data_IF_377966148772
#
_entry.id   IF_377966148772
#
_cell.length_a   1.000
_cell.length_b   1.000
_cell.length_c   1.000
_cell.angle_alpha   90.00
_cell.angle_beta   90.00
_cell.angle_gamma   90.00
#
_symmetry.space_group_name_H-M   'P 1'
#
loop_
_entity.id
_entity.type
_entity.pdbx_description
1 polymer ?
#
# COMPACT_ATOMS: atom_id res chain seq x y z
N UNK A 1 -25.67 7.62 -12.96
CA UNK A 1 -24.62 8.21 -12.87
C UNK A 1 -23.55 7.38 -12.40
N UNK A 2 -22.08 7.08 -13.19
CA UNK A 2 -21.09 5.86 -12.80
C UNK A 2 -20.06 6.88 -11.90
N UNK A 3 -20.54 6.68 -10.45
CA UNK A 3 -19.01 6.84 -9.63
C UNK A 3 -17.78 6.10 -10.04
N UNK A 4 -16.87 6.32 -9.14
CA UNK A 4 -15.49 5.50 -8.93
C UNK A 4 -16.09 3.90 -8.20
N UNK A 5 -15.66 2.82 -9.20
CA UNK A 5 -15.54 2.03 -8.36
C UNK A 5 -14.75 1.42 -7.86
N UNK A 6 -14.81 0.37 -7.25
CA UNK A 6 -13.65 -0.64 -6.66
C UNK A 6 -12.53 -0.81 -7.20
N UNK A 7 -13.21 -1.43 -8.51
CA UNK A 7 -11.95 -2.10 -9.36
C UNK A 7 -11.33 -1.17 -10.16
N UNK A 8 -11.71 0.38 -10.31
CA UNK A 8 -10.94 1.42 -11.11
C UNK A 8 -10.22 2.01 -10.09
N UNK A 9 -9.90 1.82 -8.38
CA UNK A 9 -9.48 2.42 -7.43
C UNK A 9 -8.40 1.34 -7.15
N UNK A 10 -8.15 0.13 -7.35
CA UNK A 10 -7.57 -1.11 -7.41
C UNK A 10 -6.25 -0.72 -8.61
N UNK A 11 -7.27 -0.29 -9.78
CA UNK A 11 -6.33 -0.24 -10.84
C UNK A 11 -5.20 1.00 -10.39
N UNK A 12 -5.94 1.74 -9.98
CA UNK A 12 -5.36 3.09 -9.97
C UNK A 12 -3.51 2.93 -8.65
N UNK A 13 -4.16 2.01 -7.84
CA UNK A 13 -3.53 1.94 -6.78
C UNK A 13 -2.03 0.82 -7.35
N UNK A 14 -2.36 0.00 -8.09
CA UNK A 14 -1.19 -0.89 -8.86
C UNK A 14 -0.56 -0.27 -9.65
N UNK A 15 -1.04 0.62 -10.60
CA UNK A 15 -0.42 1.83 -11.75
C UNK A 15 0.39 2.48 -10.47
N UNK A 16 0.30 2.77 -9.36
CA UNK A 16 1.35 3.75 -8.98
C UNK A 16 1.75 2.96 -8.16
N UNK A 17 1.55 1.77 -7.31
CA UNK A 17 2.87 1.05 -7.20
C UNK A 17 3.78 0.45 -8.39
N UNK A 18 3.38 -0.04 -9.33
CA UNK A 18 4.12 -0.52 -10.84
C UNK A 18 5.33 0.85 -11.30
N UNK A 19 4.85 2.38 -10.90
CA UNK A 19 5.70 3.29 -10.94
C UNK A 19 6.56 2.95 -9.76
N UNK A 20 6.47 2.99 -8.63
CA UNK A 20 6.87 3.20 -7.81
C UNK A 20 8.38 1.55 -7.26
N UNK A 21 7.94 0.79 -7.85
CA UNK A 21 8.93 -0.36 -8.48
C UNK A 21 9.52 0.05 -9.14
N UNK A 22 9.05 0.19 -10.29
CA UNK A 22 10.36 1.09 -11.57
C UNK A 22 11.01 1.67 -10.80
N UNK A 23 10.52 3.08 -10.35
CA UNK A 23 11.57 3.91 -9.57
C UNK A 23 12.57 3.20 -8.99
N UNK A 24 12.20 2.45 -7.67
CA UNK A 24 13.20 2.14 -6.98
C UNK A 24 14.31 1.09 -7.35
N UNK A 25 13.23 0.44 -8.69
CA UNK A 25 14.61 -0.75 -9.20
C UNK A 25 16.02 0.15 -9.80
N UNK A 26 15.41 1.40 -10.16
CA UNK A 26 16.41 2.48 -10.81
C UNK A 26 17.14 3.09 -9.97
N UNK A 27 16.77 3.22 -8.65
CA UNK A 27 17.42 4.24 -7.40
C UNK A 27 16.66 3.24 -5.78
N UNK A 28 17.82 2.09 -5.75
CA UNK A 28 17.25 1.34 -4.77
C UNK A 28 17.89 2.08 -3.47
N UNK A 29 18.93 3.13 -3.75
CA UNK A 29 19.82 3.87 -2.52
C UNK A 29 18.52 4.71 -2.28
N UNK A 30 17.86 5.20 -2.71
CA UNK A 30 16.54 5.97 -2.15
C UNK A 30 15.68 5.30 -1.27
N UNK A 31 15.76 3.92 -1.16
CA UNK A 31 15.14 3.28 0.00
C UNK A 31 15.67 3.34 1.24
N UNK A 32 17.28 3.55 1.32
CA UNK A 32 17.69 4.28 2.92
C UNK A 32 18.04 5.65 2.89
N UNK A 33 17.44 6.19 2.27
CA UNK A 33 16.79 7.88 2.73
C UNK A 33 16.24 8.17 4.02
N UNK A 34 17.25 9.04 5.22
CA UNK A 34 16.41 9.00 6.03
C UNK A 34 15.23 9.73 6.09
N UNK A 35 13.93 9.87 6.83
CA UNK A 35 12.81 10.30 6.30
C UNK A 35 12.27 10.58 8.37
N UNK A 36 11.03 11.27 8.00
CA UNK A 36 10.14 11.22 9.46
C UNK A 36 8.78 11.52 8.29
N UNK A 37 8.63 10.29 8.26
CA UNK A 37 6.89 10.45 7.72
C UNK A 37 5.74 9.02 8.50
N UNK A 38 5.42 9.23 9.32
CA UNK A 38 4.29 8.11 9.73
C UNK A 38 5.11 7.58 10.95
N UNK A 39 6.19 8.50 11.70
CA UNK A 39 6.90 7.23 12.76
C UNK A 39 8.42 6.78 11.83
N UNK A 40 8.21 6.03 10.63
CA UNK A 40 9.23 5.52 9.82
C UNK A 40 10.28 6.32 9.88
N UNK A 41 11.51 6.00 9.99
CA UNK A 41 12.80 6.30 9.68
C UNK A 41 13.45 7.01 8.37
N UNK A 42 13.57 5.94 7.80
CA UNK A 42 13.70 5.59 5.81
C UNK A 42 12.59 5.48 4.87
N UNK A 43 13.05 5.60 3.92
CA UNK A 43 11.92 5.66 2.86
C UNK A 43 11.26 4.60 2.57
N UNK A 44 12.47 3.41 3.45
CA UNK A 44 12.19 1.79 2.67
C UNK A 44 11.14 1.48 3.70
N UNK A 45 11.28 1.95 4.99
CA UNK A 45 9.91 1.37 6.06
C UNK A 45 8.73 2.19 6.18
N UNK A 46 8.65 3.38 4.97
CA UNK A 46 7.30 4.10 4.49
C UNK A 46 6.28 3.29 3.35
N UNK A 47 7.50 2.33 2.75
CA UNK A 47 7.36 1.83 1.56
C UNK A 47 6.66 0.87 2.57
N UNK A 48 7.68 -0.36 3.47
CA UNK A 48 7.14 -1.21 4.10
C UNK A 48 6.01 -1.04 4.92
N UNK A 49 5.44 0.22 5.49
CA UNK A 49 3.83 0.56 6.11
C UNK A 49 3.18 0.55 5.27
N UNK A 50 3.30 1.25 3.99
CA UNK A 50 1.99 0.90 3.14
C UNK A 50 1.37 -0.21 2.81
N UNK A 51 2.74 -1.57 2.30
CA UNK A 51 2.70 -2.61 2.09
C UNK A 51 1.89 -3.41 3.12
N UNK A 52 2.33 -3.36 4.20
CA UNK A 52 1.92 -3.96 5.51
C UNK A 52 0.77 -3.43 6.06
N UNK A 53 -0.28 -2.59 5.62
CA UNK A 53 -1.77 -2.11 5.74
C UNK A 53 -2.49 -2.97 4.72
N UNK A 54 -1.79 -2.53 3.10
CA UNK A 54 -2.22 -3.39 2.67
C UNK A 54 -2.52 -4.94 3.04
N UNK A 55 -1.66 -5.66 3.14
CA UNK A 55 -1.63 -6.60 3.46
C UNK A 55 -2.41 -7.63 4.49
N UNK A 56 -2.31 -6.47 5.65
CA UNK A 56 -3.20 -6.63 7.06
C UNK A 56 -4.98 -6.49 6.78
N UNK A 57 -5.36 -5.57 5.40
CA UNK A 57 -6.46 -5.30 5.46
C UNK A 57 -7.09 -6.45 4.43
N UNK A 58 -5.90 -7.34 3.52
CA UNK A 58 -6.73 -7.76 3.03
C UNK A 58 -6.84 -9.22 3.65
N UNK A 59 -6.44 -9.56 4.58
CA UNK A 59 -6.22 -10.67 5.38
C UNK A 59 -7.62 -10.69 6.29
N UNK A 60 -7.63 -9.54 6.68
CA UNK A 60 -9.26 -9.26 7.74
C UNK A 60 -10.16 -9.45 6.65
N UNK A 61 -9.88 -9.16 5.16
CA UNK A 61 -11.44 -9.10 4.72
C UNK A 61 -11.82 -10.63 3.95
N UNK A 62 -10.41 -11.18 3.70
CA UNK A 62 -10.54 -12.75 3.47
C UNK A 62 -10.53 -13.67 4.67
N UNK A 63 -10.60 -13.11 5.98
CA UNK A 63 -10.86 -14.02 7.27
C UNK A 63 -9.25 -14.63 6.82
N UNK A 64 -8.66 -14.73 6.46
CA UNK A 64 -7.12 -15.49 7.09
C UNK A 64 -6.38 -14.89 8.26
N UNK A 65 -5.34 -15.42 8.65
CA UNK A 65 -4.17 -15.09 9.99
C UNK A 65 -3.57 -13.77 9.25
N UNK A 66 -3.91 -12.76 10.89
CA UNK A 66 -2.97 -11.43 10.33
C UNK A 66 -1.53 -12.14 10.45
N UNK A 67 -0.54 -11.49 9.30
CA UNK A 67 0.94 -11.06 8.98
C UNK A 67 1.29 -10.21 10.28
N UNK A 68 1.97 -10.35 11.28
CA UNK A 68 2.60 -9.17 12.22
C UNK A 68 3.48 -8.39 11.73
N UNK A 69 3.25 -7.25 12.18
CA UNK A 69 4.18 -6.58 11.19
C UNK A 69 5.94 -6.18 11.56
N UNK A 70 6.17 -6.84 12.59
CA UNK A 70 7.86 -7.52 12.85
C UNK A 70 7.98 -8.61 12.08
N UNK A 71 7.44 -9.35 11.75
CA UNK A 71 7.68 -10.26 10.79
C UNK A 71 8.16 -10.30 9.13
N UNK A 72 7.07 -9.18 8.73
CA UNK A 72 7.20 -8.81 7.83
C UNK A 72 8.81 -7.26 7.50
N UNK A 73 9.39 -7.17 8.71
CA UNK A 73 10.18 -6.02 9.17
C UNK A 73 11.27 -6.87 9.28
N UNK A 74 11.19 -8.10 9.92
CA UNK A 74 12.32 -9.41 9.82
C UNK A 74 12.70 -9.25 8.63
N UNK A 75 11.90 -10.18 7.65
CA UNK A 75 11.85 -10.81 6.16
C UNK A 75 12.72 -9.93 5.28
N UNK A 76 12.61 -8.00 5.84
CA UNK A 76 13.23 -7.58 4.69
C UNK A 76 14.21 -6.79 5.39
N UNK A 77 14.74 -7.04 6.78
CA UNK A 77 15.93 -7.14 7.74
C UNK A 77 17.22 -8.22 6.96
N UNK A 78 16.61 -9.29 6.70
CA UNK A 78 17.43 -10.73 6.38
C UNK A 78 18.35 -10.35 4.84
N UNK A 79 17.72 -9.49 4.31
CA UNK A 79 18.25 -8.84 2.79
C UNK A 79 19.02 -7.86 3.16
N UNK A 80 20.75 -8.37 1.94
CA UNK A 80 21.29 -7.11 2.10
C UNK A 80 21.10 -5.71 1.74
N UNK A 81 21.26 -4.79 2.35
CA UNK A 81 20.96 -3.47 2.15
C UNK A 81 20.57 -3.16 0.44
N UNK A 82 19.63 -2.85 0.00
CA UNK A 82 19.39 -2.35 -1.11
C UNK A 82 18.59 -2.81 -2.23
N UNK A 83 19.56 -4.57 -2.89
CA UNK A 83 19.01 -4.32 -3.78
C UNK A 83 17.97 -5.32 -3.87
N UNK A 84 17.82 -6.46 -2.93
CA UNK A 84 16.39 -7.51 -2.70
C UNK A 84 15.11 -6.78 -2.28
N UNK A 85 15.36 -6.00 -1.03
CA UNK A 85 14.43 -4.99 -0.39
C UNK A 85 13.22 -4.66 -0.91
N UNK A 86 13.51 -4.30 -2.16
CA UNK A 86 12.15 -3.42 -3.05
C UNK A 86 11.91 -4.48 -3.74
N UNK A 87 12.43 -5.20 -4.44
CA UNK A 87 11.87 -6.55 -4.98
C UNK A 87 10.71 -7.22 -4.10
N UNK A 88 11.09 -7.45 -3.46
CA UNK A 88 10.52 -8.11 -2.25
C UNK A 88 9.19 -7.51 -1.44
N UNK A 89 9.41 -5.97 -1.47
CA UNK A 89 8.87 -5.23 -1.02
C UNK A 89 7.42 -4.94 -2.23
N UNK A 90 7.68 -4.91 -3.55
CA UNK A 90 6.45 -4.67 -4.45
C UNK A 90 5.79 -6.03 -5.11
N UNK A 91 6.51 -7.14 -4.26
CA UNK A 91 6.20 -8.58 -4.98
C UNK A 91 5.16 -8.65 -3.56
N UNK A 92 5.68 -8.22 -2.31
CA UNK A 92 4.08 -8.69 -1.48
C UNK A 92 3.19 -7.27 -1.58
N UNK A 93 3.24 -6.06 -2.27
CA UNK A 93 2.44 -5.22 -2.67
C UNK A 93 1.30 -5.64 -3.48
N UNK A 94 2.16 -6.33 -4.81
CA UNK A 94 1.60 -6.91 -5.95
C UNK A 94 0.42 -8.10 -5.69
N UNK A 95 0.77 -8.97 -4.44
CA UNK A 95 0.65 -10.36 -4.06
C UNK A 95 -1.28 -9.54 -2.95
N UNK A 96 -0.50 -8.48 -1.98
CA UNK A 96 -1.91 -7.87 -1.56
C UNK A 96 -3.02 -6.70 -2.18
N UNK A 97 -2.62 -6.48 -3.43
CA UNK A 97 -3.76 -6.18 -4.51
C UNK A 97 -4.28 -7.18 -5.04
N UNK A 98 -4.01 -8.02 -5.26
CA UNK A 98 -4.63 -9.51 -5.95
C UNK A 98 -5.49 -10.05 -4.31
N UNK A 99 -4.56 -9.88 -3.33
CA UNK A 99 -5.84 -10.40 -2.39
C UNK A 99 -7.00 -9.58 -2.01
N UNK A 100 -6.93 -8.24 -1.73
CA UNK A 100 -8.20 -7.52 -2.30
C UNK A 100 -8.72 -7.01 -3.68
N UNK A 101 -8.65 -7.59 -4.93
CA UNK A 101 -8.96 -7.84 -6.03
C UNK A 101 -9.88 -9.35 -5.75
N UNK A 102 -9.58 -10.03 -5.18
CA UNK A 102 -10.50 -11.72 -4.96
C UNK A 102 -11.24 -10.86 -4.05
N UNK A 103 -11.20 -10.55 -3.06
CA UNK A 103 -12.04 -10.35 -2.48
C UNK A 103 -13.34 -9.64 -2.85
N UNK A 104 -13.09 -8.21 -3.86
CA UNK A 104 -14.25 -7.10 -4.34
C UNK A 104 -14.77 -7.76 -5.34
N UNK A 105 -14.06 -9.08 -5.96
CA UNK A 105 -14.54 -10.13 -7.02
C UNK A 105 -16.41 -10.88 -6.32
N UNK A 106 -15.58 -11.50 -5.70
CA UNK A 106 -16.37 -12.36 -4.42
C UNK A 106 -17.29 -11.57 -3.81
N UNK A 107 -17.38 -10.93 -3.25
CA UNK A 107 -18.22 -10.24 -1.99
C UNK A 107 -19.52 -9.37 -2.96
N UNK A 108 -20.48 -10.09 -2.20
CA UNK A 108 -21.81 -9.62 -2.25
C UNK A 108 -22.21 -8.32 -1.23
N UNK A 109 -23.35 -7.60 -1.64
CA UNK A 109 -23.89 -6.41 -0.84
C UNK A 109 -23.58 -6.29 0.90
N UNK A 110 -24.22 -8.08 0.98
CA UNK A 110 -23.99 -7.95 2.59
C UNK A 110 -22.52 -8.17 3.17
N UNK A 111 -22.24 -8.67 2.30
CA UNK A 111 -20.61 -8.72 2.50
C UNK A 111 -19.53 -7.57 2.85
N UNK A 112 -20.02 -6.94 2.34
CA UNK A 112 -19.33 -5.28 2.14
C UNK A 112 -20.10 -4.52 3.15
N UNK A 113 -21.53 -4.32 3.24
CA UNK A 113 -21.65 -3.69 4.42
C UNK A 113 -21.37 -4.39 5.82
N UNK A 114 -21.43 -5.61 6.00
CA UNK A 114 -20.42 -6.28 6.68
C UNK A 114 -19.40 -5.82 7.53
N UNK A 115 -19.50 -5.51 9.09
CA UNK A 115 -18.90 -5.32 10.24
C UNK A 115 -17.57 -6.01 10.68
N UNK A 116 -16.12 -5.46 10.84
CA UNK A 116 -15.55 -6.24 11.63
C UNK A 116 -14.66 -5.34 12.58
N UNK A 117 -14.48 -5.96 14.01
CA UNK A 117 -13.95 -5.86 14.85
C UNK A 117 -12.61 -5.67 15.27
N UNK A 118 -11.21 -4.86 15.08
CA UNK A 118 -10.38 -5.08 15.39
C UNK A 118 -9.25 -4.52 15.84
N UNK A 119 -7.70 -4.77 16.84
CA UNK A 119 -7.13 -3.60 17.29
C UNK A 119 -6.16 -3.03 16.19
N UNK A 120 -6.21 -1.46 16.44
CA UNK A 120 -5.21 -0.74 15.43
C UNK A 120 -3.80 -0.57 16.42
N UNK A 121 -2.59 -0.33 15.51
CA UNK A 121 -1.39 0.27 16.49
C UNK A 121 -1.95 1.62 17.11
N UNK A 122 -2.60 2.62 16.41
CA UNK A 122 -2.66 4.17 16.87
C UNK A 122 -3.73 4.39 17.35
N UNK A 123 -4.82 3.98 17.10
CA UNK A 123 -6.06 4.60 17.39
C UNK A 123 -6.91 3.55 18.58
N UNK A 124 -6.31 2.26 19.13
CA UNK A 124 -7.33 0.74 19.39
C UNK A 124 -7.62 0.08 18.93
N UNK A 125 -8.75 -0.05 19.64
CA UNK A 125 -9.54 -1.47 18.69
C UNK A 125 -11.11 -0.11 17.94
N UNK A 126 -10.87 -0.61 16.68
CA UNK A 126 -11.84 -0.20 15.79
C UNK A 126 -13.05 -1.23 14.99
N UNK A 127 -14.05 -0.34 14.71
CA UNK A 127 -15.26 -1.67 14.03
C UNK A 127 -15.46 -0.36 12.63
N UNK A 128 -15.14 -1.29 11.53
CA UNK A 128 -15.56 -0.66 10.29
C UNK A 128 -16.20 -1.35 9.43
N UNK A 129 -17.35 -1.19 8.27
CA UNK A 129 -17.84 -2.18 7.79
C UNK A 129 -16.21 -2.30 6.43
N UNK A 130 -16.76 -3.53 5.72
CA UNK A 130 -15.72 -4.17 5.06
C UNK A 130 -15.23 -3.29 4.29
N UNK A 131 -16.13 -2.76 3.46
CA UNK A 131 -16.32 -1.38 2.50
C UNK A 131 -15.26 -0.42 2.80
N UNK A 132 -15.67 -0.05 4.22
CA UNK A 132 -14.66 1.39 4.73
C UNK A 132 -13.20 0.66 4.99
N UNK A 133 -12.95 -0.75 5.21
CA UNK A 133 -11.69 -1.16 5.33
C UNK A 133 -10.99 -0.99 4.09
N UNK A 134 -11.60 -1.81 2.86
CA UNK A 134 -11.01 -1.83 1.99
C UNK A 134 -10.83 -0.72 1.06
N UNK A 135 -11.93 0.22 0.95
CA UNK A 135 -11.54 1.83 0.76
C UNK A 135 -10.04 2.50 1.39
N UNK A 136 -9.72 2.04 2.63
CA UNK A 136 -8.64 2.65 3.87
C UNK A 136 -7.72 2.32 3.17
N UNK A 137 -7.50 0.72 2.69
CA UNK A 137 -6.14 0.00 2.43
C UNK A 137 -5.19 0.81 1.60
N UNK A 138 -6.32 0.66 0.57
CA UNK A 138 -5.80 1.66 -0.91
C UNK A 138 -5.71 3.33 -0.54
N UNK A 139 -6.85 3.95 -0.01
CA UNK A 139 -6.40 5.72 0.28
C UNK A 139 -5.22 5.87 1.04
N UNK A 140 -5.17 4.50 1.94
CA UNK A 140 -3.64 4.66 2.77
C UNK A 140 -2.42 4.80 1.73
N UNK A 141 -2.35 3.92 1.29
CA UNK A 141 -1.23 3.99 0.36
C UNK A 141 -1.08 5.10 -0.67
N UNK A 142 -2.04 5.49 -1.38
CA UNK A 142 -2.13 7.29 -1.80
C UNK A 142 -1.67 8.24 -1.12
N UNK A 143 -2.25 8.00 0.26
CA UNK A 143 -1.62 9.22 0.95
C UNK A 143 0.01 9.15 1.00
N UNK A 144 0.38 8.29 1.90
CA UNK A 144 2.16 7.77 2.01
C UNK A 144 2.84 8.19 0.60
N UNK A 145 1.92 7.47 -0.28
CA UNK A 145 3.12 7.81 -1.46
C UNK A 145 3.05 9.25 -1.85
N UNK A 146 1.83 10.31 -1.73
CA UNK A 146 1.94 11.37 -2.23
C UNK A 146 3.42 12.49 -0.98
N UNK A 147 3.30 11.60 0.36
CA UNK A 147 4.13 12.17 1.24
C UNK A 147 5.79 12.12 0.49
N UNK A 148 5.74 10.42 0.04
CA UNK A 148 6.83 9.89 -0.09
C UNK A 148 7.76 11.16 -1.67
N UNK A 149 6.60 11.01 -2.32
CA UNK A 149 6.89 11.95 -3.94
C UNK A 149 7.94 13.08 -3.45
N UNK A 150 7.18 13.70 -2.46
CA UNK A 150 7.59 15.64 -1.97
C UNK A 150 8.68 15.23 -0.99
N UNK A 151 8.79 13.96 -0.33
CA UNK A 151 10.47 14.19 0.32
C UNK A 151 11.65 13.68 -0.53
N UNK A 152 11.11 12.88 -1.53
CA UNK A 152 12.04 12.58 -2.44
C UNK A 152 12.48 13.71 -3.34
N UNK A 153 11.66 13.92 -3.77
CA UNK A 153 11.83 15.26 -4.79
C UNK A 153 12.62 16.70 -4.11
N UNK A 154 12.85 16.59 -2.72
CA UNK A 154 13.55 17.52 -1.44
C UNK A 154 14.47 16.89 -1.65
N UNK A 155 15.50 15.85 -2.16
CA UNK A 155 16.68 15.06 -2.08
C UNK A 155 17.05 14.78 -3.06
N UNK A 156 16.22 15.44 -4.31
CA UNK A 156 16.84 15.25 -5.52
C UNK A 156 16.39 14.38 -6.56
N UNK A 157 15.57 13.55 -6.16
CA UNK A 157 15.30 12.63 -6.64
C UNK A 157 13.64 13.05 -7.40
N UNK A 158 13.92 12.70 -8.38
CA UNK A 158 12.63 13.52 -9.56
C UNK A 158 11.85 12.22 -10.15
N UNK A 159 10.88 11.96 -9.72
CA UNK A 159 9.88 11.18 -10.11
C UNK A 159 9.34 11.43 -11.57
N UNK A 160 9.07 10.53 -12.49
CA UNK A 160 9.01 10.99 -14.04
C UNK A 160 7.45 10.79 -14.44
N UNK A 161 6.43 10.39 -13.45
CA UNK A 161 5.36 10.25 -14.13
C UNK A 161 4.72 10.98 -12.97
N UNK A 162 2.93 11.73 -13.80
CA UNK A 162 2.58 11.90 -12.51
C UNK A 162 1.79 11.32 -11.61
N UNK A 163 1.76 11.70 -10.41
CA UNK A 163 0.80 10.90 -9.36
C UNK A 163 -0.90 11.31 -9.08
N UNK A 164 -1.20 12.30 -10.57
CA UNK A 164 -2.36 12.73 -10.16
C UNK A 164 -3.32 11.66 -10.50
N UNK A 165 -4.56 11.25 -10.18
CA UNK A 165 -5.56 10.29 -10.38
C UNK A 165 -5.89 10.71 -12.06
N UNK A 166 -5.99 12.09 -12.46
CA UNK A 166 -6.63 12.72 -13.86
C UNK A 166 -5.50 12.30 -14.94
N UNK A 167 -3.84 11.90 -14.48
CA UNK A 167 -3.40 11.60 -15.10
C UNK A 167 -3.13 10.18 -15.76
N UNK A 168 -3.46 9.55 -14.51
CA UNK A 168 -3.36 7.53 -14.43
C UNK A 168 -4.33 7.29 -15.81
N UNK A 169 -3.97 5.56 -16.22
CA UNK A 169 -4.74 5.30 -17.49
C UNK A 169 -5.92 4.58 -16.98
N UNK A 170 -6.49 5.03 -15.98
CA UNK A 170 -7.74 3.61 -15.46
C UNK A 170 -8.66 4.00 -15.74
N UNK A 171 -9.59 5.48 -16.00
CA UNK A 171 -10.77 5.91 -16.55
C UNK A 171 -10.42 6.72 -17.39
N UNK A 172 -10.60 6.50 -19.11
CA UNK A 172 -10.35 7.14 -20.26
C UNK A 172 -11.61 8.17 -20.43
#
# INVERSE_FOLDING_TARGET
MRGLSFGELLDYSAEESNHWRDFFTQHPDALDLPCDIAGAKTVGEVVLHIVAVQIRYAERLLNMPITEYDTLAARLADGKPSQGKGEELFRLSRKSLEDLRSFAIAANDADWDGTLTFPTRSAGELTASRRKIFIHALLHGVRHWAQLSTHLRQKGFKQDWQHDFIASGVIK
#
